data_IF_849894702175
#
_entry.id   IF_849894702175
#
_cell.length_a   1.000
_cell.length_b   1.000
_cell.length_c   1.000
_cell.angle_alpha   90.00
_cell.angle_beta   90.00
_cell.angle_gamma   90.00
#
_symmetry.space_group_name_H-M   'P 1'
#
loop_
_entity.id
_entity.type
_entity.pdbx_description
1 polymer ?
#
# COMPACT_ATOMS: atom_id res chain seq x y z
N UNK A 1 24.39 11.58 -21.83
CA UNK A 1 23.09 12.21 -20.82
C UNK A 1 22.23 10.75 -20.74
N UNK A 2 22.34 10.55 -19.21
CA UNK A 2 21.79 9.70 -18.79
C UNK A 2 20.10 9.70 -18.58
N UNK A 3 19.25 9.71 -19.38
CA UNK A 3 17.65 9.42 -19.53
C UNK A 3 16.99 8.62 -17.89
N UNK A 4 16.77 10.19 -17.29
CA UNK A 4 16.54 9.54 -15.69
C UNK A 4 15.40 8.84 -16.18
N UNK A 5 15.18 7.38 -16.05
CA UNK A 5 13.93 6.79 -16.03
C UNK A 5 12.50 7.36 -14.87
N UNK A 6 12.22 8.29 -15.24
CA UNK A 6 11.04 9.15 -14.05
C UNK A 6 9.77 7.41 -14.39
N UNK A 7 10.22 6.64 -13.27
CA UNK A 7 9.36 5.59 -12.92
C UNK A 7 7.50 6.11 -12.80
N UNK A 8 6.87 5.37 -13.79
CA UNK A 8 5.36 5.87 -13.79
C UNK A 8 4.97 6.25 -11.71
N UNK A 9 6.03 5.01 -11.05
CA UNK A 9 5.01 5.27 -9.75
C UNK A 9 5.90 6.76 -8.59
N UNK A 10 6.97 7.18 -9.64
CA UNK A 10 7.53 8.71 -8.75
C UNK A 10 6.89 9.96 -8.86
N UNK A 11 5.65 9.99 -9.82
CA UNK A 11 4.97 11.04 -9.83
C UNK A 11 3.24 10.88 -9.46
N UNK A 12 3.49 9.36 -8.91
CA UNK A 12 2.02 8.99 -8.10
C UNK A 12 1.63 9.33 -6.92
N UNK A 13 0.58 9.52 -6.36
CA UNK A 13 -0.04 9.90 -5.13
C UNK A 13 0.44 8.81 -4.01
N UNK A 14 0.39 9.82 -2.93
CA UNK A 14 0.97 8.74 -1.82
C UNK A 14 0.52 7.90 -1.19
N UNK A 15 -0.96 7.69 -1.74
CA UNK A 15 -1.94 6.30 -1.28
C UNK A 15 -1.60 5.29 -2.49
N UNK A 16 -1.33 5.62 -3.64
CA UNK A 16 -1.12 4.40 -4.43
C UNK A 16 0.82 4.10 -4.70
N UNK A 17 1.28 4.77 -4.05
CA UNK A 17 2.84 4.50 -4.22
C UNK A 17 2.92 3.49 -2.63
N UNK A 18 2.18 4.19 -1.64
CA UNK A 18 2.06 3.15 -0.30
C UNK A 18 1.28 1.59 -0.90
N UNK A 19 0.28 1.63 -1.57
CA UNK A 19 -0.76 0.53 -2.09
C UNK A 19 0.26 -0.67 -2.78
N UNK A 20 1.12 -0.12 -3.16
CA UNK A 20 2.16 -1.01 -4.49
C UNK A 20 3.22 -1.24 -3.65
N UNK A 21 4.14 -0.97 -2.75
CA UNK A 21 4.88 -1.10 -1.46
C UNK A 21 3.94 -2.14 -0.57
N UNK A 22 3.00 -2.00 -0.25
CA UNK A 22 1.92 -3.12 0.45
C UNK A 22 1.83 -4.38 -0.28
N UNK A 23 1.20 -4.00 -1.27
CA UNK A 23 1.42 -5.62 -2.18
C UNK A 23 2.79 -5.97 -2.67
N UNK A 24 3.82 -5.73 -3.09
CA UNK A 24 5.29 -5.87 -2.96
C UNK A 24 5.39 -6.98 -1.68
N UNK A 25 5.17 -6.12 -0.61
CA UNK A 25 5.71 -6.80 1.05
C UNK A 25 4.13 -7.96 1.14
N UNK A 26 3.57 -7.99 0.94
CA UNK A 26 2.31 -8.54 0.71
C UNK A 26 2.56 -10.47 -0.18
N UNK A 27 3.11 -10.08 -1.82
CA UNK A 27 3.84 -10.65 -2.17
C UNK A 27 5.20 -11.59 -1.88
N UNK A 28 5.94 -11.05 -1.58
CA UNK A 28 7.34 -11.13 -1.11
C UNK A 28 7.08 -11.91 -0.07
N UNK A 29 6.48 -11.95 0.93
CA UNK A 29 5.89 -12.89 2.58
C UNK A 29 4.97 -13.92 1.72
N UNK A 30 4.83 -14.11 0.60
CA UNK A 30 3.71 -15.54 0.02
C UNK A 30 2.48 -15.20 1.00
N UNK A 31 1.88 -14.46 1.49
CA UNK A 31 1.06 -13.93 2.35
C UNK A 31 -0.50 -14.57 1.32
N UNK A 32 -1.01 -15.41 1.29
CA UNK A 32 -2.77 -15.81 0.55
C UNK A 32 -3.61 -13.97 0.87
N UNK A 33 -4.05 -14.29 -0.29
CA UNK A 33 -4.56 -12.88 -0.75
C UNK A 33 -6.29 -12.87 0.07
N UNK A 34 -6.74 -13.69 0.60
CA UNK A 34 -8.38 -14.17 1.00
C UNK A 34 -6.99 -13.60 2.63
N UNK A 35 -6.16 -13.80 3.12
CA UNK A 35 -5.77 -13.73 4.65
C UNK A 35 -5.08 -12.31 4.19
N UNK A 36 -4.10 -11.60 3.31
CA UNK A 36 -4.00 -10.22 3.15
C UNK A 36 -5.20 -9.41 3.32
N UNK A 37 -6.08 -9.84 2.52
CA UNK A 37 -7.44 -8.80 2.68
C UNK A 37 -8.27 -8.54 3.95
N UNK A 38 -8.28 -9.86 4.67
CA UNK A 38 -8.81 -10.12 6.26
C UNK A 38 -8.35 -9.07 6.81
N UNK A 39 -6.87 -8.86 6.78
CA UNK A 39 -5.87 -7.93 7.73
C UNK A 39 -5.28 -6.63 7.37
N UNK A 40 -5.82 -6.29 5.65
CA UNK A 40 -6.38 -5.05 5.53
C UNK A 40 -7.29 -4.25 5.76
N UNK A 41 -8.62 -4.87 5.61
CA UNK A 41 -9.60 -4.22 6.58
C UNK A 41 -9.41 -4.36 7.95
N UNK A 42 -8.70 -4.91 8.66
CA UNK A 42 -8.79 -4.25 10.12
C UNK A 42 -7.89 -3.37 10.20
N UNK A 43 -7.05 -3.19 9.53
CA UNK A 43 -5.75 -1.72 9.60
C UNK A 43 -6.78 -0.81 9.16
N UNK A 44 -7.61 -0.42 8.25
CA UNK A 44 -8.59 0.22 7.95
C UNK A 44 -9.82 0.46 8.76
N UNK A 45 -9.97 -0.36 9.56
CA UNK A 45 -10.91 -0.04 10.83
C UNK A 45 -10.07 0.65 11.87
N UNK A 46 -8.76 0.07 12.15
CA UNK A 46 -7.77 1.42 13.09
C UNK A 46 -7.64 2.76 12.94
N UNK A 47 -7.51 2.86 11.34
CA UNK A 47 -7.10 3.95 10.49
C UNK A 47 -8.88 5.05 10.89
N UNK A 48 -9.21 4.43 10.07
CA UNK A 48 -10.93 5.16 10.31
C UNK A 48 -11.11 5.31 11.84
N UNK A 49 -10.91 4.48 13.13
CA UNK A 49 -11.17 4.91 13.97
C UNK A 49 -10.23 6.05 14.65
N UNK A 50 -9.02 6.16 14.66
CA UNK A 50 -7.97 7.21 14.38
C UNK A 50 -8.70 8.37 13.98
N UNK A 51 -8.98 8.75 12.80
CA UNK A 51 -9.57 9.83 11.70
C UNK A 51 -11.19 10.32 13.07
N UNK A 52 -11.57 9.33 13.40
CA UNK A 52 -12.75 9.66 14.00
C UNK A 52 -12.70 10.22 15.67
N UNK A 53 -11.16 9.76 16.14
CA UNK A 53 -11.01 10.45 17.56
C UNK A 53 -10.82 11.93 17.71
N UNK A 54 -10.53 12.50 16.34
CA UNK A 54 -10.44 14.24 16.26
C UNK A 54 -11.56 14.97 16.28
#
# INVERSE_FOLDING_TARGET
MSEQQNSPLDDAPAEIKLAVDLIYLLETNEIDPETALKAIKIVQSDLENKLKAD
#
